data_IF_377501813124
#
_entry.id   IF_377501813124
#
_cell.length_a   1.000
_cell.length_b   1.000
_cell.length_c   1.000
_cell.angle_alpha   90.00
_cell.angle_beta   90.00
_cell.angle_gamma   90.00
#
_symmetry.space_group_name_H-M   'P 1'
#
loop_
_entity.id
_entity.type
_entity.pdbx_description
1 polymer ?
#
# COMPACT_ATOMS: atom_id res chain seq x y z
N UNK A 1 -13.01 -27.74 -6.46
CA UNK A 1 -13.42 -27.40 -7.76
C UNK A 1 -12.48 -28.59 -8.85
N UNK A 2 -12.70 -28.53 -10.14
CA UNK A 2 -12.25 -29.14 -11.08
C UNK A 2 -10.26 -28.78 -11.18
N UNK A 3 -9.79 -27.91 -10.71
CA UNK A 3 -8.08 -28.09 -10.69
C UNK A 3 -7.68 -28.05 -9.45
N UNK A 4 -8.31 -28.51 -8.92
CA UNK A 4 -7.23 -28.81 -7.09
C UNK A 4 -6.64 -29.79 -7.70
N UNK A 5 -5.39 -30.05 -7.36
CA UNK A 5 -4.45 -30.70 -6.89
C UNK A 5 -3.44 -30.66 -8.59
N UNK A 6 -3.97 -29.37 -9.12
CA UNK A 6 -3.38 -29.73 -10.80
C UNK A 6 -1.90 -29.40 -10.82
N UNK A 7 -1.50 -28.48 -9.83
CA UNK A 7 -0.39 -27.34 -9.89
C UNK A 7 0.70 -27.65 -8.97
N UNK A 8 1.64 -27.57 -9.43
CA UNK A 8 3.06 -27.47 -8.45
C UNK A 8 2.78 -25.92 -7.72
N UNK A 9 2.97 -25.64 -6.57
CA UNK A 9 2.83 -24.09 -6.33
C UNK A 9 4.35 -23.77 -5.94
N UNK A 10 4.75 -22.48 -6.37
CA UNK A 10 5.81 -22.02 -6.18
C UNK A 10 5.96 -20.79 -5.38
N UNK A 11 5.27 -20.36 -4.15
CA UNK A 11 5.40 -19.10 -3.87
C UNK A 11 6.97 -18.10 -3.37
N UNK A 12 6.92 -17.62 -3.73
CA UNK A 12 7.92 -15.98 -3.83
C UNK A 12 7.20 -15.07 -2.51
N UNK A 13 7.96 -14.47 -1.87
CA UNK A 13 7.74 -13.34 -1.18
C UNK A 13 8.93 -12.22 -0.93
N UNK A 14 8.64 -11.17 -1.64
CA UNK A 14 9.45 -9.95 -1.95
C UNK A 14 10.14 -9.17 -0.61
N UNK A 15 9.56 -9.26 0.45
CA UNK A 15 9.47 -8.96 1.72
C UNK A 15 10.85 -9.49 1.64
N UNK A 16 11.19 -10.32 1.98
CA UNK A 16 12.65 -11.04 2.48
C UNK A 16 13.69 -10.38 1.46
N UNK A 17 13.59 -9.35 0.58
CA UNK A 17 14.90 -9.06 0.04
C UNK A 17 15.48 -8.08 0.67
N UNK A 18 16.56 -8.23 1.32
CA UNK A 18 17.10 -7.02 2.32
C UNK A 18 17.78 -5.72 1.47
N UNK A 19 17.58 -5.01 2.16
CA UNK A 19 18.12 -3.36 1.12
C UNK A 19 19.66 -3.33 1.23
N UNK A 20 20.43 -3.95 1.94
CA UNK A 20 21.99 -4.21 1.41
C UNK A 20 22.52 -5.33 0.36
N UNK A 21 22.78 -5.31 -0.89
CA UNK A 21 23.44 -6.23 -1.54
C UNK A 21 21.99 -7.39 -1.97
N UNK A 22 21.04 -5.77 -2.57
CA UNK A 22 19.84 -5.97 -3.18
C UNK A 22 19.67 -7.77 -4.03
N UNK A 23 20.90 -7.80 -4.58
CA UNK A 23 20.78 -8.85 -5.80
C UNK A 23 21.44 -10.35 -5.19
N UNK A 24 22.34 -10.14 -4.22
CA UNK A 24 22.47 -11.33 -3.35
C UNK A 24 21.40 -11.71 -2.69
N UNK A 25 20.38 -10.44 -2.12
CA UNK A 25 19.34 -10.97 -1.21
C UNK A 25 18.47 -11.77 -1.79
N UNK A 26 17.84 -10.74 -2.83
CA UNK A 26 16.78 -11.25 -4.70
C UNK A 26 17.65 -12.96 -5.21
N UNK A 27 18.46 -13.12 -5.33
CA UNK A 27 19.25 -14.44 -5.89
C UNK A 27 18.98 -15.55 -4.35
N UNK A 28 19.17 -14.98 -3.39
CA UNK A 28 18.89 -16.34 -2.04
C UNK A 28 17.72 -16.67 -1.82
N UNK A 29 16.77 -15.46 -1.93
CA UNK A 29 15.40 -15.44 -1.58
C UNK A 29 14.65 -16.64 -2.66
N UNK A 30 14.88 -16.34 -3.76
CA UNK A 30 14.42 -17.54 -5.33
C UNK A 30 15.33 -18.57 -4.65
N UNK A 31 16.54 -18.78 -4.23
CA UNK A 31 16.99 -20.44 -4.10
C UNK A 31 16.83 -20.94 -3.09
N UNK A 32 16.39 -20.35 -1.91
CA UNK A 32 15.73 -20.78 -0.97
C UNK A 32 14.31 -21.36 -1.53
N UNK A 33 13.36 -21.03 -1.74
CA UNK A 33 12.05 -21.18 -2.41
C UNK A 33 12.15 -22.46 -3.16
N UNK A 34 12.74 -22.40 -4.34
CA UNK A 34 13.00 -23.75 -5.44
C UNK A 34 13.72 -24.65 -4.97
N UNK A 35 14.24 -24.44 -3.43
CA UNK A 35 15.33 -25.48 -3.13
C UNK A 35 14.06 -26.06 -2.00
N UNK A 36 13.21 -25.27 -1.54
CA UNK A 36 12.32 -25.45 -0.41
C UNK A 36 10.95 -26.56 -1.49
N UNK A 37 10.46 -25.80 -2.71
CA UNK A 37 10.00 -26.50 -3.37
C UNK A 37 10.41 -27.75 -4.36
N UNK A 38 11.87 -27.99 -4.32
CA UNK A 38 12.78 -29.34 -4.71
C UNK A 38 12.06 -30.25 -4.30
N UNK A 39 12.40 -30.11 -2.71
CA UNK A 39 12.30 -31.11 -1.59
C UNK A 39 10.90 -31.58 -1.47
N UNK A 40 10.18 -30.62 -1.30
CA UNK A 40 8.50 -31.60 -0.96
C UNK A 40 8.05 -31.92 -2.14
N UNK A 41 8.43 -31.37 -3.48
CA UNK A 41 7.64 -32.02 -4.73
C UNK A 41 8.73 -33.47 -5.03
N UNK A 42 9.79 -33.52 -4.57
CA UNK A 42 10.71 -34.47 -4.82
C UNK A 42 10.19 -35.52 -3.70
N UNK A 43 10.05 -35.26 -2.43
CA UNK A 43 10.04 -36.06 -1.56
C UNK A 43 8.15 -36.62 -1.57
N UNK A 44 7.36 -35.75 -1.72
CA UNK A 44 5.87 -36.36 -2.74
C UNK A 44 5.98 -37.29 -3.87
N UNK A 45 7.08 -37.13 -4.59
CA UNK A 45 7.21 -38.45 -5.85
C UNK A 45 6.27 -37.82 -6.90
N UNK A 46 6.37 -36.20 -6.87
CA UNK A 46 6.04 -35.70 -7.95
C UNK A 46 7.21 -35.23 -8.81
N UNK A 47 8.11 -35.00 -8.34
CA UNK A 47 9.81 -34.57 -9.57
C UNK A 47 10.30 -35.77 -9.29
N UNK A 48 10.80 -35.84 -10.25
CA UNK A 48 11.71 -37.37 -10.66
C UNK A 48 13.03 -37.24 -10.39
N UNK A 49 13.43 -36.66 -10.64
CA UNK A 49 14.83 -35.96 -9.87
C UNK A 49 14.87 -34.08 -8.49
N UNK A 50 15.87 -34.33 -7.53
CA UNK A 50 15.96 -32.80 -7.00
C UNK A 50 16.25 -32.23 -8.20
N UNK A 51 15.77 -30.67 -8.39
CA UNK A 51 16.55 -29.57 -8.81
C UNK A 51 17.64 -28.97 -7.82
N UNK A 52 18.59 -28.74 -9.10
CA UNK A 52 20.21 -28.14 -8.81
C UNK A 52 19.77 -27.32 -8.16
N UNK A 53 20.25 -26.62 -7.63
CA UNK A 53 20.69 -24.82 -7.08
C UNK A 53 21.36 -24.45 -7.46
N UNK A 54 21.87 -23.08 -8.36
CA UNK A 54 23.17 -22.56 -8.61
C UNK A 54 23.14 -21.59 -7.60
N UNK A 55 24.52 -21.50 -6.59
CA UNK A 55 24.30 -20.32 -6.20
C UNK A 55 24.56 -19.17 -5.92
N UNK A 56 25.16 -18.77 -6.81
CA UNK A 56 25.77 -17.91 -8.01
C UNK A 56 24.29 -17.16 -8.64
N UNK A 57 23.43 -17.35 -9.42
CA UNK A 57 22.06 -17.05 -10.54
C UNK A 57 21.12 -18.16 -10.17
N UNK A 58 20.31 -17.13 -9.56
CA UNK A 58 18.61 -18.15 -9.20
C UNK A 58 18.23 -18.02 -10.54
N UNK A 59 18.42 -16.94 -11.38
CA UNK A 59 17.52 -17.26 -12.65
C UNK A 59 18.13 -18.50 -13.40
N UNK A 60 19.37 -18.89 -13.44
CA UNK A 60 19.61 -20.40 -13.45
C UNK A 60 19.05 -21.72 -13.25
N UNK A 61 19.04 -21.44 -11.44
CA UNK A 61 18.48 -22.43 -10.80
C UNK A 61 16.40 -22.63 -11.18
N UNK A 62 16.20 -21.46 -11.38
CA UNK A 62 15.09 -21.24 -11.99
C UNK A 62 14.37 -22.04 -13.21
N UNK A 63 15.34 -21.24 -13.84
CA UNK A 63 15.34 -22.22 -15.57
C UNK A 63 15.36 -23.99 -15.27
N UNK A 64 16.10 -24.03 -14.57
CA UNK A 64 16.33 -25.75 -14.22
C UNK A 64 15.20 -26.42 -13.67
N UNK A 65 14.50 -25.33 -12.50
CA UNK A 65 13.05 -26.06 -11.71
C UNK A 65 12.08 -25.98 -12.74
N UNK A 66 11.91 -24.97 -13.78
CA UNK A 66 10.65 -24.88 -14.90
C UNK A 66 11.56 -26.45 -15.91
N UNK A 67 12.19 -26.65 -16.30
CA UNK A 67 12.66 -27.47 -16.73
C UNK A 67 12.39 -29.10 -15.89
N UNK A 68 12.16 -28.84 -14.82
CA UNK A 68 12.16 -30.04 -14.16
C UNK A 68 10.59 -30.43 -13.82
N UNK A 69 9.86 -28.80 -13.85
CA UNK A 69 8.17 -29.44 -13.61
C UNK A 69 7.41 -29.53 -15.56
N UNK A 70 8.18 -28.72 -16.24
CA UNK A 70 7.61 -29.35 -17.70
C UNK A 70 8.05 -31.02 -18.17
N UNK A 71 9.27 -32.07 -17.23
CA UNK A 71 9.15 -32.92 -17.37
C UNK A 71 8.32 -33.80 -16.55
N UNK A 72 7.64 -33.52 -15.91
CA UNK A 72 6.13 -33.98 -14.95
C UNK A 72 5.24 -33.83 -15.34
N UNK A 73 3.97 -34.08 -14.39
CA UNK A 73 3.14 -34.13 -15.28
C UNK A 73 1.82 -32.98 -14.88
N UNK A 74 2.49 -32.17 -14.15
CA UNK A 74 2.07 -31.25 -13.40
C UNK A 74 2.71 -29.49 -13.65
N UNK A 75 1.75 -28.51 -13.88
CA UNK A 75 2.07 -27.16 -14.55
C UNK A 75 2.56 -26.63 -13.29
N UNK A 76 2.75 -25.03 -13.39
CA UNK A 76 3.36 -24.44 -12.38
C UNK A 76 2.30 -23.49 -11.79
N UNK A 77 1.82 -23.18 -10.83
CA UNK A 77 1.04 -21.79 -10.19
C UNK A 77 2.32 -21.16 -9.26
N UNK A 78 2.65 -19.94 -10.08
CA UNK A 78 3.93 -19.24 -9.56
C UNK A 78 2.87 -18.18 -8.50
N UNK A 79 3.35 -17.72 -7.34
CA UNK A 79 2.96 -16.74 -6.67
C UNK A 79 3.47 -15.69 -6.27
N UNK A 80 3.81 -14.48 -6.74
CA UNK A 80 4.96 -13.65 -6.03
C UNK A 80 3.93 -12.72 -4.97
N UNK A 81 4.26 -12.93 -3.89
CA UNK A 81 3.70 -11.89 -2.59
C UNK A 81 4.88 -10.80 -1.89
N UNK A 82 3.75 -9.27 -2.46
CA UNK A 82 4.52 -7.87 -1.98
C UNK A 82 5.60 -7.86 -3.05
N UNK A 83 5.40 -7.90 -4.69
CA UNK A 83 6.52 -7.85 -5.74
C UNK A 83 6.86 -6.57 -5.49
N UNK A 84 6.59 -5.60 -5.10
CA UNK A 84 7.41 -4.36 -5.28
C UNK A 84 7.66 -3.51 -3.49
N UNK A 85 7.68 -4.46 -2.88
CA UNK A 85 7.90 -4.34 -1.14
C UNK A 85 9.65 -3.26 -1.41
N UNK A 86 10.69 -4.42 -1.32
CA UNK A 86 12.08 -3.62 -1.75
C UNK A 86 12.23 -2.71 -2.52
N UNK A 87 11.81 -2.76 -4.15
CA UNK A 87 11.74 -1.75 -4.54
C UNK A 87 10.93 0.05 -4.23
N UNK A 88 10.03 -0.46 -3.44
CA UNK A 88 9.48 0.42 -2.50
C UNK A 88 10.29 0.90 -1.41
N UNK A 89 10.56 0.28 -1.18
CA UNK A 89 12.02 0.33 0.49
C UNK A 89 13.09 1.54 -0.11
N UNK A 90 13.57 0.88 -1.22
CA UNK A 90 14.87 1.40 -2.07
C UNK A 90 14.17 3.13 -2.50
N UNK A 91 13.08 3.23 -3.40
CA UNK A 91 12.16 4.40 -3.60
C UNK A 91 12.32 5.48 -2.18
N UNK A 92 11.20 4.89 -1.04
CA UNK A 92 11.47 5.70 -0.20
C UNK A 92 12.21 5.74 1.32
N UNK A 93 13.31 5.63 1.12
CA UNK A 93 13.99 5.33 2.25
C UNK A 93 15.58 6.11 1.69
N UNK A 94 15.26 6.86 -0.15
CA UNK A 94 16.57 6.98 0.34
C UNK A 94 16.69 8.38 1.36
N UNK A 95 17.76 9.06 1.06
CA UNK A 95 18.00 10.12 2.24
C UNK A 95 17.62 11.40 1.37
N UNK A 96 16.40 11.61 1.36
CA UNK A 96 15.57 12.88 1.45
C UNK A 96 16.56 14.39 1.41
N UNK A 97 17.16 14.48 2.61
CA UNK A 97 17.47 15.58 3.19
C UNK A 97 18.57 16.57 2.52
N UNK A 98 19.29 15.83 0.98
CA UNK A 98 20.40 16.55 0.47
C UNK A 98 19.17 16.17 -0.70
N UNK A 99 19.37 17.93 -0.80
CA UNK A 99 18.88 18.43 -2.36
C UNK A 99 19.87 17.68 -3.97
N UNK A 100 19.08 17.15 -4.80
CA UNK A 100 19.34 16.55 -5.63
C UNK A 100 20.20 14.88 -5.69
N UNK A 101 20.17 15.11 -4.67
CA UNK A 101 21.43 13.52 -4.28
C UNK A 101 20.56 11.98 -4.21
N UNK A 102 19.67 12.35 -3.76
CA UNK A 102 18.10 11.26 -3.85
C UNK A 102 17.50 10.92 -5.43
N UNK A 103 17.56 12.10 -5.98
CA UNK A 103 17.20 11.49 -7.47
C UNK A 103 18.54 11.00 -7.98
N UNK A 104 19.14 11.25 -8.35
CA UNK A 104 20.50 10.23 -9.10
C UNK A 104 20.85 9.27 -7.93
N UNK A 105 20.70 8.92 -6.70
CA UNK A 105 20.12 7.56 -6.02
C UNK A 105 19.57 6.72 -6.26
N UNK A 106 18.21 7.60 -6.23
CA UNK A 106 17.45 6.29 -7.21
C UNK A 106 17.14 5.73 -8.40
N UNK A 107 17.27 7.00 -9.77
CA UNK A 107 17.66 6.86 -10.44
C UNK A 107 18.79 5.46 -10.73
N UNK A 108 19.94 5.76 -10.08
CA UNK A 108 21.18 4.45 -10.33
C UNK A 108 20.40 3.54 -9.88
N UNK A 109 19.86 3.34 -8.54
CA UNK A 109 19.11 2.13 -7.86
C UNK A 109 18.41 1.83 -8.67
N UNK A 110 17.58 2.47 -9.25
CA UNK A 110 16.30 1.92 -10.05
C UNK A 110 16.77 1.33 -11.31
N UNK A 111 17.71 1.88 -12.11
CA UNK A 111 18.11 1.01 -13.47
C UNK A 111 19.70 0.26 -12.88
N UNK A 112 19.70 0.08 -11.95
CA UNK A 112 20.44 -1.22 -11.66
C UNK A 112 20.19 -2.25 -11.13
N UNK A 113 18.95 -2.17 -10.48
CA UNK A 113 17.88 -2.90 -9.72
C UNK A 113 17.02 -3.62 -10.74
N UNK A 114 16.35 -2.56 -11.39
CA UNK A 114 15.32 -2.64 -12.85
C UNK A 114 15.98 -3.98 -13.53
N UNK A 115 17.11 -4.03 -13.57
CA UNK A 115 17.47 -5.36 -14.52
C UNK A 115 17.58 -6.49 -13.56
N UNK A 116 17.01 -6.34 -12.28
CA UNK A 116 17.14 -8.08 -11.89
C UNK A 116 15.77 -8.49 -11.77
N UNK A 117 14.78 -7.47 -11.63
CA UNK A 117 13.49 -7.43 -11.63
C UNK A 117 12.76 -7.57 -13.11
N UNK A 118 13.56 -7.10 -14.21
CA UNK A 118 13.70 -7.31 -15.47
C UNK A 118 13.94 -8.94 -16.16
N UNK A 119 14.94 -9.17 -15.56
CA UNK A 119 15.32 -10.45 -15.62
C UNK A 119 14.49 -11.59 -15.03
N UNK A 120 13.80 -11.39 -14.18
CA UNK A 120 13.17 -12.25 -13.82
C UNK A 120 11.71 -12.70 -14.32
N UNK A 121 11.10 -11.06 -14.91
CA UNK A 121 9.83 -11.12 -15.57
C UNK A 121 9.93 -12.30 -16.81
N UNK A 122 11.36 -11.64 -17.23
CA UNK A 122 11.95 -12.58 -18.76
C UNK A 122 12.13 -13.60 -18.93
N UNK A 123 12.09 -14.21 -17.54
CA UNK A 123 12.16 -16.02 -17.21
C UNK A 123 10.52 -16.63 -16.81
N UNK A 124 10.11 -15.91 -15.90
CA UNK A 124 8.76 -16.25 -16.04
C UNK A 124 7.88 -16.14 -17.09
N UNK A 125 7.88 -14.87 -17.99
CA UNK A 125 7.62 -14.58 -19.53
C UNK A 125 7.72 -15.83 -20.22
N UNK A 126 8.93 -16.63 -20.23
CA UNK A 126 9.84 -17.32 -21.07
C UNK A 126 8.75 -18.63 -20.94
N UNK A 127 8.82 -19.15 -19.29
CA UNK A 127 7.45 -20.44 -18.67
C UNK A 127 6.58 -20.28 -18.65
N UNK A 128 6.10 -19.08 -18.84
CA UNK A 128 4.38 -18.93 -19.10
C UNK A 128 4.30 -19.22 -20.37
N UNK A 129 4.82 -20.54 -21.04
CA UNK A 129 4.63 -20.24 -22.77
C UNK A 129 4.87 -22.08 -22.35
N UNK A 130 5.05 -22.79 -21.42
CA UNK A 130 5.43 -24.44 -21.73
C UNK A 130 4.93 -24.85 -19.74
N UNK A 131 5.53 -23.94 -18.83
CA UNK A 131 5.15 -24.92 -17.49
C UNK A 131 4.55 -24.16 -16.80
N UNK A 132 4.64 -22.69 -17.15
CA UNK A 132 4.00 -21.80 -15.72
C UNK A 132 2.43 -21.63 -17.02
N UNK A 133 1.29 -22.49 -15.69
CA UNK A 133 0.64 -22.18 -16.44
C UNK A 133 -1.15 -21.18 -15.56
N UNK A 134 -0.23 -20.84 -14.51
CA UNK A 134 -0.83 -20.02 -13.81
C UNK A 134 0.62 -18.84 -12.66
N UNK A 135 -0.13 -17.37 -12.61
CA UNK A 135 0.70 -16.56 -11.95
C UNK A 135 -0.42 -15.69 -11.20
N UNK A 136 0.15 -15.02 -10.17
CA UNK A 136 -0.88 -14.09 -9.38
C UNK A 136 0.46 -13.40 -8.56
N UNK A 137 0.14 -12.09 -8.51
CA UNK A 137 1.09 -11.37 -8.29
C UNK A 137 0.42 -9.88 -7.15
N UNK A 138 0.29 -9.81 -6.02
CA UNK A 138 0.31 -8.90 -4.92
C UNK A 138 1.94 -7.90 -4.73
N UNK A 139 1.19 -6.80 -4.68
CA UNK A 139 1.59 -5.93 -3.80
C UNK A 139 0.83 -4.37 -3.74
N UNK A 140 1.36 -3.33 -3.39
CA UNK A 140 0.85 -1.82 -3.07
C UNK A 140 0.88 -0.83 -4.42
N UNK A 141 2.17 -0.71 -4.89
CA UNK A 141 2.34 0.25 -6.14
C UNK A 141 2.57 -0.70 -7.45
N UNK A 142 2.05 -0.03 -8.75
CA UNK A 142 2.18 -0.42 -9.49
C UNK A 142 3.43 -0.32 -9.98
N UNK A 143 4.50 0.53 -9.40
CA UNK A 143 5.66 1.35 -9.98
C UNK A 143 6.42 0.33 -10.97
N UNK A 144 7.12 -0.76 -9.75
CA UNK A 144 8.06 -1.99 -10.37
C UNK A 144 6.99 -2.85 -10.91
N UNK A 145 5.91 -3.20 -11.03
CA UNK A 145 5.62 -3.65 -12.23
C UNK A 145 5.17 -2.83 -13.82
N UNK A 146 5.38 -1.76 -13.70
CA UNK A 146 5.30 -0.96 -14.73
C UNK A 146 6.61 -0.43 -15.50
N UNK A 147 7.60 -0.66 -14.50
CA UNK A 147 9.04 -0.42 -14.78
C UNK A 147 9.57 -2.10 -14.77
N UNK A 148 9.57 -3.08 -14.46
CA UNK A 148 10.39 -4.18 -14.63
C UNK A 148 9.39 -5.24 -15.20
N UNK A 149 8.30 -5.36 -14.88
CA UNK A 149 7.38 -6.45 -15.36
C UNK A 149 6.58 -5.99 -16.84
N UNK A 150 6.74 -4.81 -17.16
CA UNK A 150 6.16 -4.45 -18.72
C UNK A 150 6.43 -5.35 -19.65
N UNK A 151 6.93 -6.17 -19.86
CA UNK A 151 7.08 -7.55 -20.87
C UNK A 151 6.15 -8.29 -20.54
N UNK A 152 5.24 -8.25 -19.43
CA UNK A 152 4.60 -9.28 -18.94
C UNK A 152 3.05 -9.03 -19.34
N UNK A 153 2.70 -9.24 -20.45
CA UNK A 153 1.21 -8.83 -21.50
C UNK A 153 0.24 -9.44 -20.85
N UNK A 154 -0.08 -10.62 -20.30
CA UNK A 154 -0.61 -11.48 -19.85
C UNK A 154 -0.84 -11.42 -18.09
N UNK A 155 -0.72 -10.63 -18.07
CA UNK A 155 -0.57 -9.95 -16.72
C UNK A 155 -2.12 -9.05 -16.59
N UNK A 156 -3.17 -9.83 -16.08
CA UNK A 156 -4.25 -8.79 -15.75
C UNK A 156 -4.09 -7.84 -14.26
N UNK A 157 -4.05 -6.46 -14.58
CA UNK A 157 -4.95 -5.78 -13.47
C UNK A 157 -6.33 -5.86 -12.77
N UNK A 158 -6.59 -6.81 -11.28
CA UNK A 158 -7.57 -7.24 -11.11
C UNK A 158 -8.17 -5.98 -9.94
N UNK A 159 -7.25 -5.00 -9.57
CA UNK A 159 -7.16 -4.96 -8.43
C UNK A 159 -8.60 -3.61 -7.63
N UNK A 160 -8.52 -2.71 -9.29
CA UNK A 160 -9.94 -2.17 -9.46
C UNK A 160 -11.11 -2.43 -9.76
N UNK A 161 -11.46 -3.77 -9.77
CA UNK A 161 -12.59 -4.58 -10.24
C UNK A 161 -13.57 -4.13 -9.01
N UNK A 162 -14.87 -3.70 -9.18
CA UNK A 162 -15.67 -3.72 -8.03
C UNK A 162 -16.43 -5.51 -7.55
N UNK A 163 -15.92 -6.33 -8.13
CA UNK A 163 -15.79 -7.61 -7.73
C UNK A 163 -15.08 -8.18 -6.91
N UNK A 164 -14.10 -7.89 -6.64
CA UNK A 164 -12.64 -7.41 -5.51
C UNK A 164 -12.97 -6.56 -4.51
N UNK A 165 -13.83 -5.48 -4.67
CA UNK A 165 -13.75 -4.38 -3.56
C UNK A 165 -14.04 -4.66 -2.23
N UNK A 166 -14.57 -5.86 -1.53
CA UNK A 166 -14.87 -6.02 -0.18
C UNK A 166 -14.24 -7.38 -0.01
N UNK A 167 -13.21 -7.89 -0.86
CA UNK A 167 -12.53 -9.56 -0.46
C UNK A 167 -11.63 -9.03 0.34
N UNK A 168 -10.86 -7.63 0.55
CA UNK A 168 -9.48 -8.09 1.88
C UNK A 168 -9.63 -6.59 2.80
N UNK A 169 -11.00 -6.56 3.25
CA UNK A 169 -11.21 -5.97 4.00
C UNK A 169 -12.80 -6.41 4.61
N UNK A 170 -12.65 -5.78 6.35
CA UNK A 170 -13.95 -6.33 6.79
C UNK A 170 -15.26 -5.26 6.68
N UNK A 171 -16.36 -6.08 6.56
CA UNK A 171 -17.81 -5.18 6.24
C UNK A 171 -18.54 -4.38 7.68
N UNK A 172 -18.95 -3.93 8.04
CA UNK A 172 -19.56 -3.49 9.00
C UNK A 172 -20.43 -4.59 9.42
N UNK A 173 -21.26 -5.41 8.43
CA UNK A 173 -21.54 -6.45 9.19
C UNK A 173 -20.75 -7.48 9.45
N UNK A 174 -19.39 -7.64 9.53
CA UNK A 174 -18.75 -8.49 9.87
C UNK A 174 -18.50 -7.79 11.34
N UNK A 175 -18.20 -6.68 11.55
CA UNK A 175 -17.75 -5.84 12.30
C UNK A 175 -19.21 -6.02 13.86
N UNK A 176 -20.42 -6.01 13.61
CA UNK A 176 -21.58 -6.25 13.46
C UNK A 176 -21.55 -7.40 14.47
N UNK A 177 -21.12 -8.76 13.43
CA UNK A 177 -21.59 -10.28 13.99
C UNK A 177 -20.04 -10.54 15.12
N UNK A 178 -19.17 -9.72 14.87
CA UNK A 178 -17.96 -9.84 16.13
C UNK A 178 -18.36 -8.66 17.03
N UNK A 179 -19.06 -8.24 17.57
CA UNK A 179 -19.37 -7.25 18.90
C UNK A 179 -20.35 -8.10 19.19
N UNK A 180 -21.49 -8.73 18.33
CA UNK A 180 -22.86 -9.60 18.99
C UNK A 180 -21.88 -10.62 20.12
N UNK A 181 -20.93 -11.34 19.49
CA UNK A 181 -20.34 -12.67 20.31
C UNK A 181 -19.30 -12.44 21.64
N UNK A 182 -19.53 -10.50 21.86
CA UNK A 182 -19.25 -9.60 23.14
C UNK A 182 -20.30 -10.13 23.86
N UNK A 183 -20.34 -9.71 25.51
CA UNK A 183 -21.09 -9.76 26.69
C UNK A 183 -21.49 -7.78 26.60
N UNK A 184 -21.44 -7.71 25.68
CA UNK A 184 -22.72 -5.84 25.23
C UNK A 184 -23.54 -5.96 25.30
N UNK A 185 -24.45 -5.00 25.90
CA UNK A 185 -25.77 -4.07 25.39
C UNK A 185 -26.22 -3.87 24.52
N UNK A 186 -26.73 -3.79 24.04
CA UNK A 186 -27.15 -3.38 22.38
C UNK A 186 -26.66 -1.83 21.89
N UNK A 187 -26.52 -1.28 23.15
CA UNK A 187 -25.92 -0.02 23.00
C UNK A 187 -25.07 0.39 22.96
N UNK A 188 -23.79 -0.35 23.80
CA UNK A 188 -22.70 -0.36 23.90
C UNK A 188 -22.34 -1.21 22.71
N UNK A 189 -22.65 -1.90 21.94
CA UNK A 189 -22.29 -2.18 20.66
C UNK A 189 -22.43 -1.47 19.58
N UNK A 190 -23.22 -0.45 19.70
CA UNK A 190 -23.82 0.53 19.14
C UNK A 190 -22.88 1.76 19.01
N UNK A 191 -22.45 2.03 20.33
CA UNK A 191 -21.20 2.72 20.27
C UNK A 191 -19.92 2.53 19.79
N UNK A 192 -19.76 1.28 19.70
CA UNK A 192 -18.32 0.88 19.39
C UNK A 192 -18.38 0.76 17.78
N UNK A 193 -20.08 0.30 17.32
CA UNK A 193 -19.64 0.52 15.84
C UNK A 193 -19.51 1.79 15.21
N UNK A 194 -20.28 3.26 16.10
CA UNK A 194 -20.15 4.34 15.51
C UNK A 194 -18.63 4.50 15.21
N UNK A 195 -17.91 4.54 16.56
CA UNK A 195 -16.30 4.43 16.99
C UNK A 195 -15.60 3.89 15.72
N UNK A 196 -15.89 2.76 15.47
CA UNK A 196 -15.40 1.85 14.40
C UNK A 196 -15.53 2.31 12.91
N UNK A 197 -16.62 2.70 12.90
CA UNK A 197 -16.98 3.70 11.67
C UNK A 197 -16.88 5.09 11.17
N UNK A 198 -16.19 5.54 12.41
CA UNK A 198 -15.44 7.13 12.45
C UNK A 198 -14.09 7.14 12.07
N UNK A 199 -13.50 5.85 12.73
CA UNK A 199 -12.01 6.01 13.30
C UNK A 199 -11.54 5.28 11.90
N UNK A 200 -11.94 4.22 11.61
CA UNK A 200 -11.78 2.68 11.02
C UNK A 200 -12.15 2.16 9.51
N UNK A 201 -13.41 2.88 9.30
CA UNK A 201 -14.07 2.56 8.06
C UNK A 201 -14.00 3.64 6.75
N UNK A 202 -13.87 2.85 5.66
CA UNK A 202 -13.99 3.96 4.66
C UNK A 202 -12.73 3.88 3.16
N UNK A 203 -12.45 2.60 3.42
CA UNK A 203 -11.68 2.74 2.07
C UNK A 203 -12.77 1.99 1.29
N UNK A 204 -12.41 2.32 -0.30
CA UNK A 204 -13.03 2.22 -1.84
C UNK A 204 -11.84 2.12 -2.79
N UNK A 205 -11.72 1.39 -3.51
CA UNK A 205 -10.84 1.21 -4.67
C UNK A 205 -11.85 1.17 -5.64
N UNK A 206 -12.73 1.39 -5.63
CA UNK A 206 -13.55 2.03 -6.73
C UNK A 206 -14.28 2.63 -7.13
N UNK A 207 -14.68 3.67 -7.92
CA UNK A 207 -15.38 4.92 -7.67
C UNK A 207 -16.30 4.66 -7.62
N UNK A 208 -17.11 3.21 -7.96
CA UNK A 208 -18.34 2.59 -8.35
C UNK A 208 -18.96 2.40 -6.64
N UNK A 209 -17.87 1.96 -6.30
CA UNK A 209 -17.84 1.50 -4.85
C UNK A 209 -18.79 2.03 -3.64
N UNK A 210 -20.14 1.65 -3.11
CA UNK A 210 -20.48 2.18 -2.35
C UNK A 210 -20.77 2.11 -0.87
N UNK A 211 -19.92 0.97 -0.29
CA UNK A 211 -20.08 0.70 0.85
C UNK A 211 -18.24 0.50 0.69
N UNK A 212 -18.04 1.31 2.14
CA UNK A 212 -16.12 1.22 2.23
C UNK A 212 -16.39 -0.04 3.23
N UNK A 213 -15.01 -0.48 3.10
CA UNK A 213 -14.05 -1.47 4.03
C UNK A 213 -13.48 -0.89 4.89
N UNK A 214 -13.08 -1.82 6.18
CA UNK A 214 -12.62 -1.47 7.35
C UNK A 214 -11.33 -2.16 6.92
N UNK A 215 -9.95 -1.65 7.54
CA UNK A 215 -8.62 -2.30 7.54
C UNK A 215 -8.63 -3.33 8.47
N UNK A 216 -8.61 -4.91 8.14
CA UNK A 216 -8.81 -5.65 9.13
C UNK A 216 -7.81 -5.64 10.59
N UNK A 217 -6.82 -5.65 10.02
CA UNK A 217 -5.47 -5.42 11.31
C UNK A 217 -6.03 -4.56 12.58
N UNK A 218 -6.28 -3.26 11.96
CA UNK A 218 -6.87 -2.39 12.82
C UNK A 218 -7.99 -2.50 13.57
N UNK A 219 -9.10 -2.77 12.94
CA UNK A 219 -10.34 -3.67 13.72
C UNK A 219 -10.26 -4.83 14.68
N UNK A 220 -8.88 -5.75 13.97
CA UNK A 220 -8.80 -6.40 15.08
C UNK A 220 -7.63 -5.84 16.79
N UNK A 221 -6.90 -4.88 16.21
CA UNK A 221 -6.29 -4.35 17.72
C UNK A 221 -7.92 -3.60 18.31
N UNK A 222 -9.09 -3.00 17.59
CA UNK A 222 -9.76 -2.41 18.48
C UNK A 222 -10.33 -3.78 18.89
N UNK A 223 -10.72 -4.61 18.45
CA UNK A 223 -12.17 -5.84 19.27
C UNK A 223 -10.89 -6.51 20.36
N UNK A 224 -9.51 -6.91 20.23
CA UNK A 224 -8.75 -7.48 20.99
C UNK A 224 -8.50 -6.56 22.38
N UNK A 225 -9.11 -5.29 21.74
CA UNK A 225 -8.95 -4.77 23.66
C UNK A 225 -10.20 -4.71 24.42
N UNK A 226 -11.32 -4.89 23.51
CA UNK A 226 -13.00 -5.22 23.96
C UNK A 226 -12.60 -6.53 25.00
N UNK A 227 -12.06 -7.26 24.25
CA UNK A 227 -12.00 -8.59 24.64
C UNK A 227 -11.30 -8.93 26.09
N UNK A 228 -10.04 -7.83 25.86
CA UNK A 228 -9.32 -7.73 26.81
C UNK A 228 -9.60 -6.95 28.26
N UNK A 229 -10.00 -5.66 27.90
CA UNK A 229 -10.18 -5.12 29.13
C UNK A 229 -11.69 -4.18 29.06
N UNK A 230 -12.62 -4.68 27.90
CA UNK A 230 -13.99 -3.84 27.85
C UNK A 230 -13.98 -2.76 27.31
N UNK A 231 -12.73 -2.17 27.12
CA UNK A 231 -12.77 -0.75 26.71
C UNK A 231 -12.15 -0.81 25.67
N UNK A 232 -12.43 0.67 24.89
CA UNK A 232 -12.07 1.16 23.16
C UNK A 232 -10.12 1.15 23.56
N UNK A 233 -9.36 0.83 22.78
CA UNK A 233 -8.22 0.77 22.67
C UNK A 233 -7.76 2.72 22.39
N UNK A 234 -6.95 3.12 23.11
CA UNK A 234 -6.12 4.30 23.32
C UNK A 234 -4.76 4.40 23.38
N UNK A 235 -4.48 4.80 21.90
CA UNK A 235 -4.88 5.12 20.74
C UNK A 235 -6.10 4.28 19.62
N UNK A 236 -6.83 4.94 19.22
CA UNK A 236 -7.73 3.86 18.64
C UNK A 236 -6.97 3.41 17.58
N UNK A 237 -6.04 3.65 16.69
CA UNK A 237 -5.19 2.97 15.59
C UNK A 237 -3.49 2.74 16.32
N UNK A 238 -3.16 1.23 16.08
CA UNK A 238 -1.93 1.28 16.59
C UNK A 238 -1.15 1.72 15.77
N UNK A 239 -0.08 2.66 16.36
CA UNK A 239 1.07 3.16 15.97
C UNK A 239 1.92 2.43 14.84
N UNK A 240 1.79 0.80 14.68
CA UNK A 240 2.53 -0.04 14.22
C UNK A 240 1.70 -0.41 13.03
N UNK A 241 0.53 0.27 12.78
CA UNK A 241 -0.15 0.08 11.59
C UNK A 241 0.00 1.05 10.56
N UNK A 242 0.02 2.53 11.31
CA UNK A 242 0.54 3.76 10.46
C UNK A 242 0.18 4.58 11.19
N UNK A 243 1.55 5.72 11.67
CA UNK A 243 2.51 6.67 11.82
C UNK A 243 2.53 7.54 10.41
N UNK A 244 2.85 8.91 11.32
CA UNK A 244 3.19 10.36 10.96
C UNK A 244 4.53 10.28 10.48
N UNK A 245 5.33 9.44 10.64
CA UNK A 245 6.53 9.17 10.55
C UNK A 245 7.20 7.97 9.84
N UNK A 246 6.28 7.30 8.80
CA UNK A 246 6.34 6.79 7.65
C UNK A 246 6.37 7.01 6.31
N UNK A 247 7.85 6.64 6.11
CA UNK A 247 8.87 6.99 4.68
C UNK A 247 7.93 7.96 3.78
N UNK A 248 6.75 6.80 3.13
CA UNK A 248 5.75 7.34 2.21
C UNK A 248 5.01 8.38 2.48
N UNK A 249 4.45 8.84 3.98
CA UNK A 249 3.95 10.04 4.00
C UNK A 249 4.57 10.85 4.29
N UNK A 250 6.52 11.00 4.55
CA UNK A 250 7.11 12.05 4.51
C UNK A 250 7.59 12.39 3.15
N UNK A 251 8.02 10.97 1.80
CA UNK A 251 7.87 11.14 1.12
C UNK A 251 7.19 12.05 0.27
N UNK A 252 5.70 11.69 0.20
CA UNK A 252 4.51 12.45 -0.33
C UNK A 252 4.46 13.78 -0.11
N UNK A 253 4.45 14.04 1.42
CA UNK A 253 4.54 15.40 1.96
C UNK A 253 5.81 16.41 1.56
N UNK A 254 7.09 16.08 1.04
CA UNK A 254 8.32 16.51 0.98
C UNK A 254 8.01 17.01 -0.47
N UNK A 255 7.31 15.97 -1.29
CA UNK A 255 7.70 16.23 -2.89
C UNK A 255 6.38 17.52 -3.46
N UNK A 256 5.37 16.84 -2.62
CA UNK A 256 4.12 17.44 -3.31
C UNK A 256 4.31 19.06 -2.96
N UNK A 257 5.19 19.34 -2.08
CA UNK A 257 5.21 20.94 -1.55
C UNK A 257 5.78 21.30 -2.24
N UNK A 258 7.51 20.91 -2.62
CA UNK A 258 8.63 21.13 -3.93
C UNK A 258 7.97 21.70 -4.82
N UNK A 259 7.21 21.35 -5.22
CA UNK A 259 6.10 21.96 -6.58
C UNK A 259 5.32 23.06 -6.32
N UNK A 260 4.37 23.11 -5.07
CA UNK A 260 4.03 23.52 -4.89
C UNK A 260 4.46 25.68 -4.10
N UNK A 261 6.47 25.10 -3.71
CA UNK A 261 6.51 26.08 -3.17
C UNK A 261 7.71 27.40 -4.39
N UNK A 262 7.39 26.54 -5.91
CA UNK A 262 8.11 26.85 -6.51
C UNK A 262 7.28 27.83 -7.35
N UNK A 263 5.87 27.66 -7.16
CA UNK A 263 4.52 28.12 -7.97
C UNK A 263 4.22 29.31 -6.62
N UNK A 264 4.28 30.44 -6.68
CA UNK A 264 3.68 31.12 -5.34
C UNK A 264 2.00 30.96 -4.82
N UNK A 265 1.91 30.02 -4.94
CA UNK A 265 0.40 29.15 -4.61
C UNK A 265 0.12 28.37 -3.33
N UNK A 266 1.27 28.43 -2.05
CA UNK A 266 0.84 28.01 -0.96
C UNK A 266 -0.54 27.54 -0.97
N UNK A 267 -1.23 28.40 -0.81
CA UNK A 267 -2.78 28.32 -0.04
C UNK A 267 -3.42 27.56 -0.89
N UNK A 268 -3.69 27.27 -1.87
CA UNK A 268 -5.09 26.08 -2.14
C UNK A 268 -4.52 24.87 -2.69
N UNK A 269 -3.30 24.73 -3.12
CA UNK A 269 -3.13 22.68 -2.96
C UNK A 269 -3.04 21.70 -2.10
N UNK A 270 -2.24 22.18 -0.83
CA UNK A 270 -2.65 21.39 0.25
C UNK A 270 -3.71 20.94 1.10
N UNK A 271 -4.44 22.21 1.07
CA UNK A 271 -6.14 21.75 1.42
C UNK A 271 -6.68 20.42 0.32
N UNK A 272 -6.59 20.72 -0.36
CA UNK A 272 -6.89 19.96 -1.51
C UNK A 272 -6.24 18.47 -0.98
N UNK A 273 -5.22 18.49 -0.48
CA UNK A 273 -4.42 17.43 -0.24
C UNK A 273 -4.95 16.35 1.03
N UNK A 274 -5.09 17.41 2.15
CA UNK A 274 -6.05 16.97 3.21
C UNK A 274 -6.83 16.54 3.16
N UNK A 275 -7.87 17.31 3.05
CA UNK A 275 -9.22 17.37 2.86
C UNK A 275 -9.97 16.49 1.20
N UNK A 276 -8.85 16.10 0.81
CA UNK A 276 -9.21 15.38 -0.19
C UNK A 276 -10.17 15.62 -1.62
N UNK A 277 -9.77 16.88 -2.10
CA UNK A 277 -10.69 17.45 -3.20
C UNK A 277 -10.30 17.76 -4.29
N UNK A 278 -9.39 16.53 -4.83
CA UNK A 278 -9.08 16.31 -5.94
C UNK A 278 -9.77 15.81 -6.93
N UNK A 279 -10.52 15.34 -8.08
CA UNK A 279 -10.97 15.11 -9.09
C UNK A 279 -10.06 13.42 -9.54
N UNK A 280 -10.93 12.56 -8.99
CA UNK A 280 -9.94 11.11 -9.44
C UNK A 280 -10.26 10.95 -10.81
N UNK A 281 -10.50 11.53 -11.75
CA UNK A 281 -9.98 11.02 -13.28
C UNK A 281 -8.76 11.24 -13.46
N UNK A 282 -7.45 11.91 -12.28
CA UNK A 282 -6.45 11.96 -12.28
C UNK A 282 -5.45 10.73 -11.51
N UNK A 283 -6.13 9.62 -10.78
CA UNK A 283 -5.67 8.16 -10.23
C UNK A 283 -5.00 7.44 -11.77
N UNK A 284 -3.74 7.50 -11.74
CA UNK A 284 -3.03 6.66 -12.17
C UNK A 284 -2.96 5.10 -11.81
N UNK A 285 -3.49 4.12 -12.46
CA UNK A 285 -3.29 2.76 -12.39
C UNK A 285 -1.91 1.92 -12.49
N UNK A 286 -1.29 2.66 -13.95
CA UNK A 286 0.10 2.39 -14.55
C UNK A 286 0.82 3.35 -14.13
N UNK A 287 1.59 3.59 -13.11
CA UNK A 287 2.54 4.88 -12.72
C UNK A 287 3.98 4.22 -13.32
N UNK A 288 5.04 4.87 -13.47
CA UNK A 288 5.88 4.53 -13.65
C UNK A 288 7.01 5.18 -12.41
N UNK A 289 8.18 4.41 -12.20
CA UNK A 289 8.94 5.62 -11.26
C UNK A 289 9.65 6.49 -11.94
N UNK A 290 10.01 6.90 -13.09
CA UNK A 290 10.21 7.79 -14.24
C UNK A 290 9.11 8.89 -13.84
N UNK A 291 7.66 8.58 -13.95
CA UNK A 291 6.46 9.64 -13.90
C UNK A 291 6.54 10.34 -12.61
N UNK A 292 7.28 10.17 -11.06
CA UNK A 292 7.87 10.97 -10.07
C UNK A 292 8.64 12.19 -10.37
N UNK A 293 9.12 12.18 -11.51
CA UNK A 293 10.15 13.58 -11.62
C UNK A 293 9.82 14.30 -12.68
N UNK A 294 8.66 13.69 -13.63
CA UNK A 294 8.57 14.32 -14.44
C UNK A 294 7.38 16.00 -14.16
N UNK A 295 8.04 16.80 -14.21
CA UNK A 295 6.91 17.94 -13.58
C UNK A 295 5.76 18.48 -14.07
N UNK A 296 5.40 17.99 -15.29
CA UNK A 296 3.64 17.90 -15.95
C UNK A 296 3.21 16.37 -15.00
N UNK A 297 3.36 15.59 -14.71
CA UNK A 297 2.59 14.34 -14.18
C UNK A 297 3.28 14.12 -12.84
N UNK A 298 3.95 14.66 -11.80
CA UNK A 298 4.76 14.31 -10.71
C UNK A 298 3.38 14.16 -9.50
N UNK A 299 2.53 15.68 -9.81
CA UNK A 299 1.68 16.14 -8.72
C UNK A 299 0.15 14.95 -8.88
N UNK A 300 0.07 14.36 -10.22
CA UNK A 300 -0.55 13.47 -10.09
C UNK A 300 -0.41 11.77 -9.70
N UNK A 301 1.16 11.81 -10.34
CA UNK A 301 1.81 10.34 -9.76
C UNK A 301 1.90 10.40 -8.27
N UNK A 302 2.27 11.53 -7.49
CA UNK A 302 2.04 11.56 -5.70
C UNK A 302 0.53 11.30 -5.49
N UNK A 303 -0.37 11.85 -5.70
CA UNK A 303 -1.46 11.50 -5.54
C UNK A 303 -2.04 10.03 -5.31
N UNK A 304 -1.70 9.37 -7.30
CA UNK A 304 -1.81 8.35 -7.38
C UNK A 304 -0.85 7.26 -5.91
N UNK A 305 0.13 7.37 -5.89
CA UNK A 305 0.80 6.94 -4.71
C UNK A 305 -0.01 6.63 -3.22
N UNK A 306 -0.39 8.04 -3.29
CA UNK A 306 -1.28 8.12 -1.49
C UNK A 306 -2.37 7.34 -1.78
N UNK A 307 -3.30 7.28 -2.81
CA UNK A 307 -4.39 6.00 -2.95
C UNK A 307 -3.38 4.53 -3.06
N UNK A 308 -2.51 4.49 -3.41
CA UNK A 308 -2.54 3.14 -3.41
C UNK A 308 -1.73 2.58 -2.28
N UNK A 309 -1.06 3.06 -1.28
CA UNK A 309 -0.92 3.42 0.48
C UNK A 309 -1.95 3.36 1.20
N UNK A 310 -3.48 3.52 0.26
CA UNK A 310 -4.46 3.91 1.00
C UNK A 310 -4.59 4.87 2.45
N UNK A 311 -3.49 6.03 2.04
CA UNK A 311 -3.61 7.33 2.76
C UNK A 311 -4.89 7.87 1.92
N UNK A 312 -4.98 8.14 0.88
CA UNK A 312 -6.56 8.29 0.14
C UNK A 312 -7.26 7.54 -0.53
N UNK A 313 -8.53 7.41 -0.89
CA UNK A 313 -9.92 6.43 -1.27
C UNK A 313 -10.86 7.34 -1.81
N UNK A 314 -11.36 6.74 -2.81
CA UNK A 314 -12.79 7.20 -3.35
C UNK A 314 -13.61 7.61 -2.36
N UNK A 315 -14.31 8.99 -2.94
CA UNK A 315 -15.05 8.94 -1.74
C UNK A 315 -16.16 8.32 -1.53
N UNK A 316 -17.21 8.49 -0.82
CA UNK A 316 -18.87 7.66 -1.13
C UNK A 316 -19.85 8.79 -2.30
N UNK A 317 -19.64 9.61 -2.10
CA UNK A 317 -20.35 10.56 -3.61
C UNK A 317 -19.58 10.19 -4.97
N UNK A 318 -20.22 9.27 -5.84
CA UNK A 318 -19.78 8.24 -6.36
C UNK A 318 -20.14 9.25 -7.86
N UNK A 319 -21.18 10.20 -7.85
CA UNK A 319 -20.75 11.51 -8.82
C UNK A 319 -19.99 12.26 -9.22
N UNK A 320 -18.67 12.45 -8.12
CA UNK A 320 -17.83 13.82 -7.59
C UNK A 320 -16.53 12.84 -8.06
N UNK A 321 -16.44 11.46 -8.15
CA UNK A 321 -14.96 11.14 -8.46
C UNK A 321 -14.31 12.17 -8.14
N UNK A 322 -13.98 11.64 -6.68
CA UNK A 322 -13.60 12.76 -5.52
C UNK A 322 -12.31 11.73 -4.54
N UNK A 323 -11.07 12.01 -4.38
CA UNK A 323 -10.16 11.12 -3.55
C UNK A 323 -10.38 11.66 -2.05
N UNK A 324 -10.49 11.47 -0.86
CA UNK A 324 -11.02 11.47 0.30
C UNK A 324 -9.78 10.89 1.46
N UNK A 325 -9.95 11.18 2.28
CA UNK A 325 -9.19 10.46 3.37
C UNK A 325 -10.09 9.54 3.87
N UNK A 326 -9.63 8.47 4.41
CA UNK A 326 -10.82 7.24 4.94
C UNK A 326 -11.64 7.26 5.67
N UNK A 327 -10.48 7.57 7.21
CA UNK A 327 -11.18 7.94 8.22
C UNK A 327 -10.18 9.37 8.75
N UNK A 328 -10.59 9.54 10.25
CA UNK A 328 -10.40 10.14 11.24
C UNK A 328 -8.64 9.73 11.60
N UNK A 329 -8.21 9.03 11.21
CA UNK A 329 -7.32 8.22 12.18
C UNK A 329 -6.22 8.60 11.18
N UNK A 330 -6.53 7.83 9.70
CA UNK A 330 -5.69 8.86 8.28
C UNK A 330 -5.38 10.38 8.57
N UNK A 331 -6.81 10.90 8.74
CA UNK A 331 -6.55 11.96 8.43
C UNK A 331 -5.60 12.74 9.92
N UNK A 332 -5.88 12.60 10.97
CA UNK A 332 -5.11 12.70 11.74
C UNK A 332 -3.65 12.82 11.66
N UNK A 333 -3.29 11.44 11.33
CA UNK A 333 -1.53 10.91 10.73
C UNK A 333 -0.92 11.97 9.77
N UNK A 334 -1.87 12.53 8.38
CA UNK A 334 -1.23 13.39 7.47
C UNK A 334 -1.41 14.46 8.09
N UNK A 335 -2.20 15.04 8.88
CA UNK A 335 -1.89 15.97 9.74
C UNK A 335 -0.99 16.08 10.38
N UNK A 336 -0.77 15.74 11.10
CA UNK A 336 0.39 15.50 12.54
C UNK A 336 1.73 15.39 11.41
N UNK A 337 1.95 14.81 9.94
CA UNK A 337 3.24 14.28 9.22
C UNK A 337 3.50 15.76 8.71
N UNK A 338 2.37 16.48 8.45
CA UNK A 338 2.23 18.18 7.47
C UNK A 338 2.63 19.09 8.72
N UNK A 339 2.43 19.25 9.69
CA UNK A 339 2.96 20.03 10.95
C UNK A 339 4.12 19.29 11.58
N UNK A 340 5.11 18.10 11.10
CA UNK A 340 6.09 18.02 11.63
C UNK A 340 6.08 17.73 13.34
N UNK A 341 5.32 17.18 13.79
CA UNK A 341 4.97 16.85 15.47
C UNK A 341 5.32 18.64 15.80
N UNK A 342 4.94 19.79 15.05
CA UNK A 342 4.39 21.06 15.97
C UNK A 342 3.66 20.81 17.34
N UNK A 343 4.36 20.94 18.35
CA UNK A 343 3.10 20.53 19.58
C UNK A 343 1.97 21.54 19.15
N UNK A 344 1.96 22.93 19.14
CA UNK A 344 0.80 23.72 19.02
C UNK A 344 -0.21 23.15 18.17
N UNK A 345 0.73 22.27 16.93
CA UNK A 345 -0.50 21.35 16.10
C UNK A 345 -1.48 20.91 16.18
N UNK A 346 -0.43 19.94 17.50
CA UNK A 346 -1.06 18.62 18.01
C UNK A 346 -2.41 18.50 18.09
N UNK A 347 -2.69 19.58 18.91
CA UNK A 347 -3.95 20.20 19.86
C UNK A 347 -4.75 20.63 19.29
N UNK A 348 -4.40 21.30 18.19
CA UNK A 348 -5.71 21.82 17.35
C UNK A 348 -5.97 20.36 15.97
N UNK A 349 -5.45 19.67 16.12
CA UNK A 349 -5.62 18.06 15.26
C UNK A 349 -6.44 17.55 16.05
N UNK A 350 -6.11 17.50 17.08
CA UNK A 350 -6.96 16.84 18.11
C UNK A 350 -8.71 17.49 18.54
N UNK A 351 -8.01 18.75 18.09
CA UNK A 351 -9.87 19.47 18.88
C UNK A 351 -10.38 19.00 17.35
N UNK A 352 -10.12 19.17 15.73
CA UNK A 352 -10.52 19.08 14.17
C UNK A 352 -11.73 17.40 14.38
N UNK A 353 -10.76 16.57 14.99
CA UNK A 353 -11.00 15.21 15.13
C UNK A 353 -12.20 15.03 15.84
N UNK A 354 -11.94 15.57 17.00
CA UNK A 354 -13.33 15.95 18.00
C UNK A 354 -14.86 16.35 17.40
N UNK A 355 -14.24 17.82 17.00
CA UNK A 355 -15.30 18.47 16.10
C UNK A 355 -16.25 17.78 14.39
N UNK A 356 -15.42 16.86 14.37
CA UNK A 356 -15.84 15.92 13.33
C UNK A 356 -16.60 14.92 13.40
N UNK A 357 -16.38 14.41 14.63
CA UNK A 357 -16.92 13.22 15.05
C UNK A 357 -18.38 13.91 16.09
N UNK A 358 -18.40 14.81 16.19
CA UNK A 358 -19.79 15.48 16.99
C UNK A 358 -21.12 16.04 16.40
N UNK A 359 -20.62 16.00 14.76
CA UNK A 359 -21.34 16.79 13.62
C UNK A 359 -22.56 17.51 14.18
N UNK A 360 -22.57 18.98 14.56
CA UNK A 360 -23.62 19.49 14.90
C UNK A 360 -23.47 20.69 14.39
N UNK A 361 -24.19 21.63 13.67
CA UNK A 361 -24.46 22.92 12.85
C UNK A 361 -23.10 24.21 13.24
N UNK A 362 -23.13 24.34 14.93
CA UNK A 362 -22.66 24.90 16.17
C UNK A 362 -20.92 24.45 15.89
N UNK A 363 -20.43 23.11 15.52
CA UNK A 363 -18.91 22.72 15.26
C UNK A 363 -18.79 23.66 14.44
N UNK A 364 -18.81 23.42 13.05
CA UNK A 364 -18.81 24.10 11.63
C UNK A 364 -17.77 25.42 11.64
N UNK A 365 -18.33 26.08 12.35
CA UNK A 365 -17.76 27.34 12.70
C UNK A 365 -16.13 27.38 13.51
N UNK A 366 -16.21 26.16 14.54
CA UNK A 366 -15.11 25.90 14.97
C UNK A 366 -14.32 24.80 14.74
N UNK A 367 -14.50 24.11 13.58
CA UNK A 367 -14.11 23.31 12.65
C UNK A 367 -13.15 24.20 12.14
N UNK A 368 -13.93 25.14 11.25
CA UNK A 368 -13.57 26.27 10.27
C UNK A 368 -12.50 26.83 11.22
N UNK A 369 -12.18 27.65 12.00
CA UNK A 369 -11.45 28.53 12.91
C UNK A 369 -10.42 27.50 13.50
N UNK A 370 -10.36 26.43 13.94
CA UNK A 370 -9.08 25.48 14.06
C UNK A 370 -8.62 24.56 12.40
N UNK A 371 -9.35 24.73 11.41
CA UNK A 371 -8.92 24.55 10.05
C UNK A 371 -7.75 25.58 9.50
N UNK A 372 -8.15 26.87 10.01
CA UNK A 372 -7.61 28.64 9.73
C UNK A 372 -6.08 28.22 10.34
N UNK A 373 -6.12 27.89 11.81
CA UNK A 373 -5.05 27.89 12.55
C UNK A 373 -4.17 27.06 12.34
N UNK A 374 -4.57 25.88 11.56
CA UNK A 374 -3.63 24.54 11.44
C UNK A 374 -2.98 25.41 9.64
N UNK A 375 -3.79 26.17 9.13
CA UNK A 375 -3.43 26.42 7.92
C UNK A 375 -2.16 27.88 7.88
N UNK A 376 -2.60 28.56 9.14
CA UNK A 376 -1.13 29.42 9.58
C UNK A 376 0.14 28.74 9.96
N UNK A 377 -0.18 27.01 10.71
CA UNK A 377 0.99 26.56 10.71
C UNK A 377 2.00 25.47 9.93
N UNK A 378 0.80 25.35 9.06
CA UNK A 378 1.45 23.86 8.03
C UNK A 378 2.55 24.65 6.78
N UNK A 379 2.08 25.69 6.57
CA UNK A 379 3.34 26.23 4.97
C UNK A 379 4.03 26.84 6.12
N UNK A 380 4.56 27.29 7.45
CA UNK A 380 5.75 27.35 8.00
C UNK A 380 6.54 26.19 8.55
N UNK A 381 5.69 25.01 8.84
CA UNK A 381 6.70 24.06 9.13
C UNK A 381 7.38 23.18 7.71
N UNK A 382 6.65 23.62 6.45
CA UNK A 382 6.68 23.00 5.29
C UNK A 382 7.80 23.97 4.19
N UNK A 383 7.74 25.90 5.14
CA UNK A 383 9.12 26.44 4.27
C UNK A 383 10.27 25.71 5.08
N UNK A 384 10.39 25.28 6.13
CA UNK A 384 11.71 24.59 6.81
C UNK A 384 12.08 23.64 6.43
N UNK A 385 11.11 22.59 5.18
CA UNK A 385 11.71 21.62 4.57
C UNK A 385 12.39 22.04 3.01
N UNK A 386 12.37 23.33 2.40
CA UNK A 386 12.76 23.65 1.20
C UNK A 386 13.39 24.75 1.64
#
# INVERSE_FOLDING_TARGET
TINRGKYMVLSLSFNEVGDNHVEKSFNNNINSAIMAFSKYYNKAGLLEVPIEINPSDAMDSFKRMLGAVKQSKYELYLIVDEYDSFANRLLLNIDTTVDDIGLKQYSHLISTNESILRNFGNMVKSGSSDAIARMFFTGITPMAFCDAFSGLNMVEDISSRLIFSSTFGLTENDLKIALSKLTFSQEEQSKHLITLRSHLNGYRFNSCQENGVYNPQACFYYLKHLVGTGEAPNPILDTNIASASDNVIEFLVRHRFAETVLENDLNSNWKDFIFGSLSSHEVKYNIRSADLFDKDLSSVTLLSLAYHHGYLTYSKDINQFKLVCPNLELKRILMEALSRGNKSARSIINDIIKEEEISNKSNRNKLFDNLMKLIEIVPKAIKELV
#
